data_IF_788150535740
#
_entry.id   IF_788150535740
#
_cell.length_a   1.000
_cell.length_b   1.000
_cell.length_c   1.000
_cell.angle_alpha   90.00
_cell.angle_beta   90.00
_cell.angle_gamma   90.00
#
_symmetry.space_group_name_H-M   'P 1'
#
loop_
_entity.id
_entity.type
_entity.pdbx_description
1 polymer ?
#
# COMPACT_ATOMS: atom_id res chain seq x y z
N UNK A 1 -1.09 -5.57 2.76
CA UNK A 1 -0.93 -5.14 1.83
C UNK A 1 0.03 -6.02 0.98
N UNK A 2 1.12 -6.48 1.12
CA UNK A 2 1.97 -7.14 0.45
C UNK A 2 1.72 -7.87 -0.66
N UNK A 3 0.65 -8.89 -0.21
CA UNK A 3 0.21 -9.63 -0.86
C UNK A 3 -1.09 -9.28 -2.22
N UNK A 4 -1.81 -8.15 -2.11
CA UNK A 4 -2.34 -7.34 -3.22
C UNK A 4 -1.20 -7.19 -4.51
N UNK A 5 -0.23 -6.93 -4.44
CA UNK A 5 0.11 -6.66 -5.57
C UNK A 5 1.01 -7.84 -6.28
N UNK A 6 1.13 -9.18 -5.95
CA UNK A 6 1.27 -10.71 -5.75
C UNK A 6 0.32 -11.22 -6.25
N UNK A 7 -0.79 -10.94 -5.69
CA UNK A 7 -2.23 -11.61 -6.37
C UNK A 7 -2.19 -11.02 -7.37
N UNK A 8 -2.83 -10.07 -7.51
CA UNK A 8 -3.14 -9.21 -9.11
C UNK A 8 -2.04 -9.45 -10.26
N UNK A 9 -0.62 -9.17 -9.84
CA UNK A 9 0.33 -9.91 -10.73
C UNK A 9 0.36 -11.36 -11.31
N UNK A 10 0.26 -11.98 -10.52
CA UNK A 10 -0.26 -14.00 -11.06
C UNK A 10 -1.56 -14.04 -11.65
N UNK A 11 -2.73 -13.26 -11.16
CA UNK A 11 -3.61 -13.26 -11.81
C UNK A 11 -3.63 -12.61 -13.61
N UNK A 12 -3.10 -11.84 -13.55
CA UNK A 12 -2.75 -11.06 -15.02
C UNK A 12 -1.96 -12.20 -15.56
N UNK A 13 -0.66 -12.08 -15.31
CA UNK A 13 0.43 -13.14 -15.59
C UNK A 13 -0.37 -14.50 -16.40
N UNK A 14 -0.72 -15.14 -15.63
CA UNK A 14 -2.00 -16.56 -15.85
C UNK A 14 -2.97 -16.00 -16.78
N UNK A 15 -3.50 -15.17 -16.63
CA UNK A 15 -4.64 -14.83 -17.89
C UNK A 15 -3.69 -14.51 -19.24
N UNK A 16 -2.40 -14.46 -19.29
CA UNK A 16 -1.78 -13.71 -20.33
C UNK A 16 -2.32 -12.48 -20.85
N UNK A 17 -3.05 -11.64 -19.57
CA UNK A 17 -2.94 -10.11 -19.81
C UNK A 17 -2.26 -9.91 -20.51
N UNK A 18 -2.31 -8.61 -21.78
CA UNK A 18 -1.56 -8.06 -22.28
C UNK A 18 -0.75 -6.50 -21.84
N UNK A 19 -1.92 -6.31 -20.70
CA UNK A 19 -1.50 -4.90 -19.66
C UNK A 19 -0.71 -5.46 -19.05
N UNK A 20 -0.45 -6.63 -17.90
CA UNK A 20 0.44 -7.35 -17.43
C UNK A 20 1.36 -6.03 -16.93
N UNK A 21 2.38 -5.82 -18.16
CA UNK A 21 4.06 -5.41 -18.03
C UNK A 21 3.10 -3.82 -17.61
N UNK A 22 2.39 -3.15 -18.06
CA UNK A 22 2.67 -1.97 -17.54
C UNK A 22 1.76 -1.87 -16.39
N UNK A 23 0.57 -2.56 -16.07
CA UNK A 23 0.28 -3.03 -14.65
C UNK A 23 1.55 -3.07 -13.39
N UNK A 24 2.54 -4.15 -13.60
CA UNK A 24 3.68 -4.43 -13.07
C UNK A 24 4.62 -2.96 -12.94
N UNK A 25 4.68 -1.87 -14.05
CA UNK A 25 5.58 -1.10 -14.07
C UNK A 25 4.88 0.46 -13.11
N UNK A 26 3.97 0.50 -13.57
CA UNK A 26 2.86 1.52 -12.65
C UNK A 26 3.25 1.32 -11.02
N UNK A 27 3.18 -0.34 -10.58
CA UNK A 27 2.91 -0.82 -9.02
C UNK A 27 4.42 -0.60 -8.41
N UNK A 28 5.77 -1.04 -9.42
CA UNK A 28 6.97 -0.72 -9.14
C UNK A 28 6.80 1.23 -8.82
N UNK A 29 6.93 1.51 -9.90
CA UNK A 29 7.15 2.73 -9.45
C UNK A 29 6.32 3.80 -8.47
N UNK A 30 4.95 3.25 -8.32
CA UNK A 30 4.48 3.53 -6.86
C UNK A 30 5.28 3.31 -5.54
N UNK A 31 6.18 2.01 -5.56
CA UNK A 31 6.70 1.66 -4.61
C UNK A 31 8.31 2.55 -4.46
N UNK A 32 8.81 2.80 -5.79
CA UNK A 32 9.57 4.21 -5.43
C UNK A 32 9.90 5.46 -5.14
N UNK A 33 8.57 5.34 -5.59
CA UNK A 33 8.17 6.92 -5.63
C UNK A 33 7.64 6.68 -4.20
N UNK A 34 6.80 6.21 -3.10
CA UNK A 34 6.95 5.33 -2.08
C UNK A 34 8.32 5.55 -1.14
N UNK A 35 9.23 4.85 -1.80
CA UNK A 35 10.63 5.01 -0.89
C UNK A 35 11.26 6.27 -1.27
N UNK A 36 11.54 6.91 -2.17
CA UNK A 36 11.79 8.16 -1.96
C UNK A 36 11.47 9.67 -1.14
N UNK A 37 9.72 8.89 -1.10
CA UNK A 37 9.27 9.78 0.27
C UNK A 37 9.44 9.83 1.44
N UNK A 38 9.70 8.35 1.98
CA UNK A 38 10.55 8.11 2.96
C UNK A 38 11.93 8.56 3.17
N UNK A 39 12.77 8.24 2.07
CA UNK A 39 13.94 9.38 2.09
C UNK A 39 13.88 10.91 2.91
N UNK A 40 12.85 11.35 1.74
CA UNK A 40 12.92 13.03 1.74
C UNK A 40 12.07 14.05 3.12
N UNK A 41 11.28 12.54 3.53
CA UNK A 41 10.60 12.97 4.84
C UNK A 41 10.28 11.53 5.77
N UNK A 42 11.70 11.80 6.75
CA UNK A 42 11.26 10.78 7.38
C UNK A 42 10.41 10.57 8.81
N UNK A 43 9.49 10.19 8.43
CA UNK A 43 8.19 10.60 9.67
C UNK A 43 8.13 9.24 10.61
N UNK A 44 7.64 9.61 11.99
CA UNK A 44 8.07 8.16 12.76
C UNK A 44 6.31 8.07 13.47
N UNK A 45 6.03 7.12 12.94
CA UNK A 45 4.52 6.20 12.96
C UNK A 45 3.70 6.89 14.51
N UNK A 46 3.26 6.88 14.53
CA UNK A 46 2.32 7.49 15.92
C UNK A 46 2.39 6.30 16.60
N UNK A 47 2.69 4.91 16.75
CA UNK A 47 3.01 3.87 17.26
C UNK A 47 4.44 3.93 18.08
N UNK A 48 5.03 4.53 17.72
CA UNK A 48 6.46 4.59 18.18
C UNK A 48 6.22 6.02 19.31
N UNK A 49 5.44 7.25 18.52
CA UNK A 49 5.60 8.40 19.73
C UNK A 49 4.40 8.88 20.95
N UNK A 50 3.23 8.03 20.16
CA UNK A 50 1.86 8.36 21.34
C UNK A 50 2.00 7.04 22.26
N UNK A 51 2.29 7.07 23.48
CA UNK A 51 1.94 6.15 24.66
C UNK A 51 0.85 5.85 24.65
N UNK A 52 0.24 4.63 23.91
CA UNK A 52 -0.91 3.78 24.20
C UNK A 52 -1.06 2.95 25.37
N UNK A 53 -2.28 2.87 26.04
CA UNK A 53 -2.60 1.34 27.24
C UNK A 53 -2.49 0.57 26.43
N UNK A 54 -1.54 -0.31 26.84
CA UNK A 54 -0.87 -1.59 25.71
C UNK A 54 -2.13 -2.68 26.27
N UNK A 55 -2.76 -2.10 27.59
CA UNK A 55 -3.95 -3.08 28.11
C UNK A 55 -4.50 -3.74 27.22
N UNK A 56 -5.01 -2.46 26.40
CA UNK A 56 -6.22 -2.68 25.21
C UNK A 56 -5.88 -3.90 24.50
N UNK A 57 -4.75 -3.71 23.76
CA UNK A 57 -4.28 -5.54 22.72
C UNK A 57 -3.77 -6.31 23.73
N UNK A 58 -2.74 -6.73 24.72
CA UNK A 58 -2.64 -7.26 25.26
C UNK A 58 -3.74 -8.32 25.73
N UNK A 59 -4.90 -8.23 26.10
CA UNK A 59 -5.69 -8.85 26.63
C UNK A 59 -6.32 -9.96 25.51
N UNK A 60 -6.40 -9.77 24.35
CA UNK A 60 -6.76 -10.40 22.96
C UNK A 60 -5.75 -11.21 22.66
N UNK A 61 -5.74 -12.35 22.73
CA UNK A 61 -4.60 -13.84 22.13
C UNK A 61 -4.42 -13.44 20.22
N UNK A 62 -5.18 -12.74 19.70
CA UNK A 62 -5.48 -12.73 18.26
C UNK A 62 -4.51 -11.11 18.44
N UNK A 63 -5.15 -10.36 18.79
CA UNK A 63 -4.36 -9.17 18.33
C UNK A 63 -2.85 -8.81 19.55
N UNK A 64 -2.77 -9.59 20.52
CA UNK A 64 -1.56 -9.63 20.82
C UNK A 64 -0.34 -10.62 19.96
N UNK A 65 -0.94 -11.50 19.03
CA UNK A 65 0.29 -11.85 18.20
C UNK A 65 0.28 -11.45 16.75
N UNK A 66 -1.11 -10.83 16.81
CA UNK A 66 -0.91 -9.68 15.54
C UNK A 66 0.33 -8.68 15.19
N UNK A 67 -0.01 -7.99 16.94
CA UNK A 67 1.12 -6.75 17.16
C UNK A 67 2.66 -7.39 17.10
N UNK A 68 2.36 -8.84 17.50
CA UNK A 68 4.32 -8.98 18.19
C UNK A 68 4.44 -9.51 16.31
N UNK A 69 3.63 -10.30 15.36
CA UNK A 69 4.32 -10.30 13.95
C UNK A 69 4.30 -9.21 13.13
N UNK A 70 3.76 -7.94 13.78
CA UNK A 70 3.39 -7.39 13.11
C UNK A 70 5.09 -5.93 13.22
N UNK A 71 5.11 -6.18 14.64
CA UNK A 71 6.57 -5.48 14.79
C UNK A 71 7.82 -5.81 14.83
N UNK A 72 7.42 -7.60 14.09
CA UNK A 72 8.96 -7.84 13.97
C UNK A 72 9.02 -7.95 12.57
N UNK A 73 7.91 -7.60 11.22
CA UNK A 73 7.86 -7.55 10.15
C UNK A 73 8.14 -5.66 9.63
N UNK A 74 7.45 -4.73 10.44
CA UNK A 74 7.67 -3.68 10.24
C UNK A 74 8.92 -3.30 11.38
N UNK A 75 10.11 -3.43 11.36
CA UNK A 75 11.08 -2.60 11.92
C UNK A 75 11.48 -1.31 12.31
N UNK A 76 11.03 -0.30 11.00
CA UNK A 76 11.46 0.89 10.21
C UNK A 76 10.10 1.49 11.42
N UNK A 77 11.59 2.48 12.13
CA UNK A 77 10.37 3.67 12.65
C UNK A 77 9.78 4.46 11.84
N UNK A 78 10.69 5.03 10.70
CA UNK A 78 10.34 6.56 10.09
C UNK A 78 10.24 6.24 8.66
N UNK A 79 9.34 5.33 8.27
CA UNK A 79 8.49 5.18 7.08
C UNK A 79 7.16 5.47 6.96
N UNK A 80 6.47 6.55 7.70
CA UNK A 80 5.08 6.72 8.45
C UNK A 80 4.64 7.39 6.77
N UNK A 81 5.61 8.66 7.00
CA UNK A 81 5.19 9.18 5.65
C UNK A 81 5.54 9.32 4.37
N UNK A 82 5.23 9.45 3.08
CA UNK A 82 3.98 9.11 2.59
C UNK A 82 3.24 7.55 3.06
N UNK A 83 1.96 7.26 3.08
CA UNK A 83 1.03 6.07 3.55
C UNK A 83 1.58 5.15 2.40
N UNK A 84 2.53 4.37 2.19
CA UNK A 84 2.70 3.38 1.08
C UNK A 84 1.75 2.00 1.45
N UNK A 85 1.11 1.76 2.19
CA UNK A 85 0.06 1.13 2.12
C UNK A 85 -1.42 1.71 1.71
N UNK A 86 -1.41 2.73 1.55
CA UNK A 86 -2.29 3.21 1.35
C UNK A 86 -2.29 3.75 -0.52
N UNK A 87 -1.25 4.26 -0.80
CA UNK A 87 -0.74 4.42 -2.07
C UNK A 87 -0.94 3.16 -2.73
N UNK A 88 0.03 1.90 -2.61
CA UNK A 88 -0.14 0.44 -3.43
C UNK A 88 -1.50 -0.18 -3.36
N UNK A 89 -2.44 -0.10 -2.02
CA UNK A 89 -3.40 -0.35 -2.19
C UNK A 89 -4.62 -0.13 -3.37
N UNK A 90 -4.22 1.09 -3.54
CA UNK A 90 -5.25 1.94 -4.60
C UNK A 90 -4.88 2.06 -5.80
N UNK A 91 -3.90 1.56 -5.77
CA UNK A 91 -3.35 1.01 -7.15
C UNK A 91 -3.79 -0.44 -7.48
N UNK A 92 -3.36 -1.07 -6.81
CA UNK A 92 -4.27 -2.52 -7.34
C UNK A 92 -5.39 -2.56 -7.20
N UNK A 93 -6.29 -1.63 -6.44
CA UNK A 93 -7.69 -1.91 -6.67
C UNK A 93 -7.79 -1.24 -7.66
N UNK A 94 -7.50 -0.11 -8.38
CA UNK A 94 -7.77 0.59 -9.81
C UNK A 94 -7.17 -0.63 -10.42
N UNK A 95 -6.38 -1.06 -10.79
CA UNK A 95 -5.58 -2.80 -11.79
C UNK A 95 -6.68 -3.75 -11.91
N UNK A 96 -7.42 -4.00 -10.63
CA UNK A 96 -8.03 -5.26 -10.05
C UNK A 96 -9.54 -5.00 -10.95
N UNK A 97 -9.63 -4.55 -11.96
CA UNK A 97 -10.78 -3.87 -12.69
C UNK A 97 -10.55 -4.94 -14.09
N UNK A 98 -9.23 -4.60 -13.88
CA UNK A 98 -8.87 -5.77 -15.71
C UNK A 98 -9.26 -7.50 -15.35
N UNK A 99 -9.24 -7.66 -14.26
CA UNK A 99 -9.61 -8.68 -13.88
C UNK A 99 -11.26 -9.06 -13.42
N UNK A 100 -12.12 -8.04 -13.46
CA UNK A 100 -13.80 -7.74 -13.62
C UNK A 100 -14.00 -7.38 -12.43
N UNK A 101 -15.51 -7.25 -12.05
CA UNK A 101 -16.27 -6.79 -11.34
C UNK A 101 -15.98 -6.98 -9.76
N UNK A 102 -15.94 -7.94 -9.65
CA UNK A 102 -15.82 -9.25 -8.71
C UNK A 102 -13.99 -9.12 -7.80
N UNK A 103 -13.41 -8.93 -8.88
CA UNK A 103 -11.94 -8.60 -8.26
C UNK A 103 -12.14 -7.09 -8.02
N UNK A 104 -12.48 -6.13 -8.52
CA UNK A 104 -12.59 -4.64 -7.96
C UNK A 104 -13.13 -4.44 -6.82
N UNK A 105 -14.38 -5.36 -6.88
CA UNK A 105 -15.04 -5.44 -5.56
C UNK A 105 -14.23 -5.93 -4.16
N UNK A 106 -13.94 -6.86 -4.07
CA UNK A 106 -12.98 -7.73 -2.93
C UNK A 106 -11.66 -6.66 -2.95
N UNK A 107 -10.62 -6.13 -3.75
CA UNK A 107 -10.03 -5.46 -3.55
C UNK A 107 -10.43 -3.94 -2.90
N UNK A 108 -11.41 -3.57 -3.42
CA UNK A 108 -12.03 -2.21 -2.77
C UNK A 108 -12.47 -2.21 -1.17
N UNK A 109 -13.10 -3.57 -1.32
CA UNK A 109 -13.32 -3.93 0.27
C UNK A 109 -11.69 -3.94 1.11
N UNK A 110 -10.80 -4.86 0.59
CA UNK A 110 -9.74 -4.77 1.18
C UNK A 110 -8.49 -3.49 1.16
N UNK A 111 -9.00 -2.53 0.40
CA UNK A 111 -8.22 -1.71 0.56
C UNK A 111 -9.05 -0.60 1.66
N UNK A 112 -10.54 -0.54 1.39
CA UNK A 112 -10.82 0.07 2.71
C UNK A 112 -10.75 -0.05 4.59
N UNK A 113 -10.58 -1.48 4.38
CA UNK A 113 -10.34 -2.22 5.68
C UNK A 113 -8.82 -1.99 5.72
N UNK A 114 -8.16 -2.27 5.02
CA UNK A 114 -6.40 -1.68 5.39
C UNK A 114 -6.34 -0.08 5.85
N UNK A 115 -6.66 0.92 4.43
CA UNK A 115 -7.03 2.09 5.19
C UNK A 115 -7.46 2.55 6.79
N UNK A 116 -8.09 1.88 6.82
CA UNK A 116 -8.93 1.96 8.53
C UNK A 116 -8.17 1.26 9.50
N UNK A 117 -7.67 0.15 9.16
CA UNK A 117 -6.68 -0.43 10.32
C UNK A 117 -5.34 0.05 10.50
N UNK A 118 -4.66 0.95 9.11
CA UNK A 118 -3.43 1.23 9.34
C UNK A 118 -3.64 2.84 10.41
N UNK A 119 -4.71 3.17 10.31
CA UNK A 119 -4.72 4.29 11.34
C UNK A 119 -5.47 3.88 12.32
N UNK A 120 -6.31 2.77 12.46
CA UNK A 120 -6.36 2.02 13.92
C UNK A 120 -5.69 1.88 14.52
N UNK A 121 -4.66 1.28 13.81
CA UNK A 121 -3.38 0.47 15.18
C UNK A 121 -2.08 1.12 15.22
N UNK A 122 -2.79 2.57 14.42
CA UNK A 122 -1.43 3.87 14.98
C UNK A 122 -0.22 3.53 14.05
N UNK A 123 -0.47 2.80 13.11
CA UNK A 123 0.33 2.88 11.76
C UNK A 123 0.90 4.13 11.26
N UNK A 124 -0.40 5.14 11.03
CA UNK A 124 -0.47 6.00 10.07
C UNK A 124 -1.07 7.36 10.85
N UNK A 125 -0.97 8.52 10.22
CA UNK A 125 -1.37 9.27 10.88
C UNK A 125 -2.68 9.36 9.39
N UNK A 126 -3.61 10.32 9.99
CA UNK A 126 -4.52 10.78 8.43
C UNK A 126 -3.82 11.69 7.70
N UNK A 127 -3.06 12.01 8.13
CA UNK A 127 -2.20 13.25 7.02
C UNK A 127 -1.17 12.38 5.45
N UNK A 128 -0.67 11.07 6.69
CA UNK A 128 0.03 10.05 5.64
C UNK A 128 -0.88 9.19 4.65
N UNK A 129 -1.91 8.94 5.03
CA UNK A 129 -3.03 8.52 4.35
C UNK A 129 -3.41 9.30 2.80
N UNK A 130 -3.89 10.94 3.34
CA UNK A 130 -4.09 11.27 2.24
C UNK A 130 -2.66 11.55 0.95
N UNK A 131 -1.54 11.95 1.98
CA UNK A 131 -0.51 11.80 1.16
C UNK A 131 -0.49 10.60 0.29
N UNK A 132 -0.66 9.30 0.39
CA UNK A 132 -0.44 8.40 0.00
C UNK A 132 -1.68 8.02 -1.17
N UNK A 133 -2.99 8.74 -1.37
CA UNK A 133 -3.98 9.09 -1.91
C UNK A 133 -3.66 9.83 -3.40
N UNK A 134 -3.05 11.03 -2.88
CA UNK A 134 -2.23 11.89 -3.47
C UNK A 134 -1.31 11.40 -4.49
N UNK A 135 -0.74 10.36 -4.02
CA UNK A 135 0.49 9.90 -4.83
C UNK A 135 0.13 8.78 -5.64
N UNK A 136 -0.72 7.85 -5.14
CA UNK A 136 -1.55 7.31 -5.96
C UNK A 136 -1.95 7.44 -7.33
N UNK A 137 -2.57 8.77 -7.28
CA UNK A 137 -3.46 9.16 -8.36
C UNK A 137 -2.56 9.59 -9.47
N UNK A 138 -1.69 10.79 -8.89
CA UNK A 138 -0.14 11.10 -9.60
C UNK A 138 0.73 9.67 -10.32
N UNK A 139 0.70 8.48 -9.50
CA UNK A 139 1.50 7.73 -10.37
C UNK A 139 0.52 6.57 -11.30
N UNK A 140 -0.49 7.01 -11.19
CA UNK A 140 -1.86 6.16 -12.02
C UNK A 140 -1.46 6.95 -13.78
N UNK A 141 -1.45 8.38 -13.39
CA UNK A 141 -1.62 9.13 -14.36
C UNK A 141 -0.56 9.49 -14.89
N UNK A 142 0.94 9.55 -14.34
CA UNK A 142 1.95 9.76 -14.73
C UNK A 142 2.83 7.88 -16.00
N UNK A 143 2.01 6.84 -15.13
CA UNK A 143 2.84 5.84 -15.58
C UNK A 143 2.67 5.62 -16.92
N UNK A 144 1.92 5.83 -17.62
CA UNK A 144 1.52 5.25 -18.88
C UNK A 144 2.36 6.26 -19.64
N UNK A 145 2.87 7.66 -19.63
CA UNK A 145 3.59 8.33 -20.74
C UNK A 145 5.09 8.29 -20.24
N UNK A 146 5.47 7.66 -18.88
CA UNK A 146 6.78 7.34 -18.77
C UNK A 146 7.13 5.89 -19.04
N UNK A 147 6.27 5.18 -19.06
CA UNK A 147 5.94 3.64 -20.21
C UNK A 147 6.46 3.91 -21.18
N UNK A 148 5.37 4.68 -21.81
CA UNK A 148 5.86 5.17 -23.71
C UNK A 148 7.24 5.54 -23.69
N UNK A 149 7.82 6.23 -22.57
CA UNK A 149 9.06 7.55 -23.10
C UNK A 149 10.02 5.75 -22.88
N UNK A 150 10.25 5.28 -22.08
CA UNK A 150 11.39 4.43 -21.67
C UNK A 150 11.08 3.03 -22.46
N UNK A 151 9.94 2.88 -23.24
CA UNK A 151 10.11 1.58 -23.84
C UNK A 151 9.97 1.90 -25.39
N UNK A 152 10.47 3.25 -25.70
CA UNK A 152 11.16 3.98 -27.26
C UNK A 152 12.43 3.82 -27.49
N UNK A 153 13.19 3.32 -26.52
CA UNK A 153 14.82 2.75 -26.69
C UNK A 153 15.24 1.54 -27.08
#
# INVERSE_FOLDING_TARGET
YYFMPVVLGMALFLRKDSRFPSVIFAILLGFYVSYIGYLLFPAVGPRFYLHFDKSVYENTYLAGWTAHLLNILEKNKTDAFPSGHTQISIMCTYFAHYLGRNWSLIYGIMTALLIVSTVYCHYHYITDVIAGILLAIICLTISPGLEKRLGRG
#
